data_IF_722394343885
#
_entry.id   IF_722394343885
#
_cell.length_a   1.000
_cell.length_b   1.000
_cell.length_c   1.000
_cell.angle_alpha   90.00
_cell.angle_beta   90.00
_cell.angle_gamma   90.00
#
_symmetry.space_group_name_H-M   'P 1'
#
loop_
_entity.id
_entity.type
_entity.pdbx_description
1 polymer ?
#
# COMPACT_ATOMS: atom_id res chain seq x y z
N UNK A 1 -26.11 -3.65 -2.46
CA UNK A 1 -25.29 -1.71 -2.65
C UNK A 1 -25.65 -0.60 -3.74
N UNK A 2 -26.28 0.30 -3.24
CA UNK A 2 -26.60 1.46 -4.00
C UNK A 2 -26.00 2.62 -4.28
N UNK A 3 -24.79 2.28 -4.84
CA UNK A 3 -24.13 3.46 -5.45
C UNK A 3 -24.46 3.64 -6.79
N UNK A 4 -25.39 3.23 -8.04
CA UNK A 4 -25.29 3.80 -9.25
C UNK A 4 -26.10 5.09 -9.07
N UNK A 5 -25.82 5.65 -10.41
CA UNK A 5 -26.63 6.68 -10.54
C UNK A 5 -26.88 6.76 -11.84
N UNK A 6 -27.93 7.97 -12.69
CA UNK A 6 -28.01 8.04 -14.35
C UNK A 6 -27.95 9.41 -14.39
N UNK A 7 -27.51 9.65 -15.49
CA UNK A 7 -26.72 11.03 -16.09
C UNK A 7 -26.89 11.18 -16.78
N UNK A 8 -26.87 12.87 -17.32
CA UNK A 8 -26.72 13.35 -18.67
C UNK A 8 -25.49 14.15 -18.75
N UNK A 9 -24.97 14.54 -20.15
CA UNK A 9 -24.14 15.07 -20.51
C UNK A 9 -24.94 16.73 -21.68
N UNK A 10 -24.92 18.17 -21.20
CA UNK A 10 -25.75 18.81 -21.58
C UNK A 10 -24.31 19.29 -22.05
N UNK A 11 -24.81 20.01 -24.06
CA UNK A 11 -23.42 21.18 -24.17
C UNK A 11 -23.79 21.97 -23.77
N UNK A 12 -22.75 22.98 -23.62
CA UNK A 12 -21.95 24.18 -22.69
C UNK A 12 -23.33 25.62 -24.29
N UNK A 13 -23.11 25.17 -25.11
CA UNK A 13 -23.97 26.42 -26.47
C UNK A 13 -24.84 26.31 -26.30
N UNK A 14 -25.70 25.22 -26.69
CA UNK A 14 -27.37 25.37 -27.00
C UNK A 14 -28.19 24.49 -25.72
N UNK A 15 -27.53 23.95 -24.56
CA UNK A 15 -27.64 23.37 -23.18
C UNK A 15 -28.77 21.91 -23.54
N UNK A 16 -28.80 21.70 -25.06
CA UNK A 16 -28.98 20.48 -25.39
C UNK A 16 -28.29 19.61 -24.58
N UNK A 17 -28.94 18.23 -24.30
CA UNK A 17 -28.45 17.12 -24.22
C UNK A 17 -27.70 16.31 -25.47
N UNK A 18 -26.59 15.57 -25.13
CA UNK A 18 -25.89 14.85 -26.32
C UNK A 18 -25.56 13.43 -25.95
N UNK A 19 -26.06 13.33 -24.41
CA UNK A 19 -25.13 11.76 -24.27
C UNK A 19 -26.10 11.68 -22.98
N UNK A 20 -27.08 10.29 -22.51
CA UNK A 20 -27.11 10.02 -21.45
C UNK A 20 -26.49 8.69 -20.75
N UNK A 21 -26.30 8.35 -19.53
CA UNK A 21 -25.93 7.13 -19.00
C UNK A 21 -25.88 6.75 -17.62
N UNK A 22 -25.42 5.33 -17.52
CA UNK A 22 -25.39 5.00 -15.92
C UNK A 22 -23.81 5.28 -15.54
N UNK A 23 -24.02 4.97 -14.37
CA UNK A 23 -22.61 4.82 -13.94
C UNK A 23 -22.43 4.88 -12.53
N UNK A 24 -21.59 4.88 -11.61
CA UNK A 24 -21.29 4.92 -10.27
C UNK A 24 -19.44 5.81 -9.82
N UNK A 25 -19.43 6.10 -9.02
CA UNK A 25 -18.22 6.73 -8.58
C UNK A 25 -18.26 8.13 -9.37
N UNK A 26 -17.34 8.04 -10.27
CA UNK A 26 -16.48 9.31 -10.78
C UNK A 26 -17.16 8.90 -12.25
N UNK A 27 -17.50 7.93 -12.60
CA UNK A 27 -17.44 7.81 -14.23
C UNK A 27 -18.18 8.58 -14.72
N UNK A 28 -19.12 9.69 -13.94
CA UNK A 28 -19.81 10.52 -15.37
C UNK A 28 -19.15 11.79 -15.53
N UNK A 29 -17.58 11.76 -14.81
CA UNK A 29 -16.77 13.13 -15.28
C UNK A 29 -16.14 12.33 -16.07
N UNK A 30 -16.03 11.57 -17.06
CA UNK A 30 -14.95 10.51 -17.75
C UNK A 30 -14.91 10.98 -19.10
N UNK A 31 -14.30 11.83 -19.75
CA UNK A 31 -13.98 11.86 -21.18
C UNK A 31 -13.75 10.33 -21.75
N UNK A 32 -14.17 10.10 -23.29
CA UNK A 32 -14.00 8.44 -23.75
C UNK A 32 -15.35 7.88 -23.38
N UNK A 33 -16.47 8.26 -24.12
CA UNK A 33 -17.63 7.58 -24.45
C UNK A 33 -17.59 6.89 -25.99
N UNK A 34 -17.24 7.59 -26.63
CA UNK A 34 -17.22 7.33 -28.13
C UNK A 34 -16.93 8.67 -28.73
N UNK A 35 -16.24 8.15 -30.09
CA UNK A 35 -15.35 9.47 -30.67
C UNK A 35 -16.06 10.57 -30.94
N UNK A 36 -17.74 10.48 -31.26
CA UNK A 36 -18.40 11.68 -31.66
C UNK A 36 -18.42 12.63 -30.53
N UNK A 37 -19.17 11.79 -29.07
CA UNK A 37 -19.16 12.07 -27.86
C UNK A 37 -17.81 13.72 -27.42
N UNK A 38 -16.60 12.97 -27.60
CA UNK A 38 -15.73 13.57 -27.00
C UNK A 38 -14.91 14.31 -27.94
N UNK A 39 -15.59 14.42 -29.49
CA UNK A 39 -15.65 15.33 -30.45
C UNK A 39 -16.37 16.47 -29.82
N UNK A 40 -17.75 16.33 -29.28
CA UNK A 40 -18.25 17.34 -29.20
C UNK A 40 -17.84 18.51 -27.26
N UNK A 41 -17.07 17.18 -26.58
CA UNK A 41 -17.09 17.18 -25.43
C UNK A 41 -16.09 18.59 -25.45
N UNK A 42 -14.90 18.47 -26.05
CA UNK A 42 -14.09 19.17 -26.88
C UNK A 42 -13.68 20.41 -27.34
N UNK A 43 -15.15 20.47 -28.07
CA UNK A 43 -15.35 21.40 -29.31
C UNK A 43 -16.09 22.79 -28.18
N UNK A 44 -17.44 22.57 -27.75
CA UNK A 44 -18.33 22.99 -27.09
C UNK A 44 -18.43 23.07 -25.76
N UNK A 45 -17.45 22.13 -24.81
CA UNK A 45 -17.64 21.85 -23.35
C UNK A 45 -18.42 20.82 -22.63
N UNK A 46 -18.76 20.61 -22.19
CA UNK A 46 -19.44 19.22 -20.86
C UNK A 46 -19.98 19.46 -20.02
N UNK A 47 -21.62 19.79 -19.54
CA UNK A 47 -21.89 19.94 -17.92
C UNK A 47 -22.59 18.29 -17.63
N UNK A 48 -21.95 17.63 -16.43
CA UNK A 48 -22.96 16.84 -15.68
C UNK A 48 -23.78 17.37 -15.31
N UNK A 49 -24.72 16.61 -15.40
CA UNK A 49 -26.16 16.60 -14.70
C UNK A 49 -26.65 15.17 -14.64
N UNK A 50 -26.93 15.60 -13.50
CA UNK A 50 -27.61 13.65 -12.45
C UNK A 50 -28.69 13.99 -12.01
N UNK A 51 -29.67 12.93 -12.95
CA UNK A 51 -30.93 12.53 -13.18
C UNK A 51 -31.31 12.24 -11.80
N UNK A 52 -30.59 11.16 -11.45
CA UNK A 52 -31.04 10.45 -10.00
C UNK A 52 -30.12 9.54 -9.48
N UNK A 53 -29.56 9.28 -8.41
CA UNK A 53 -28.59 8.80 -7.47
C UNK A 53 -29.37 8.11 -6.57
N UNK A 54 -28.36 7.19 -5.98
CA UNK A 54 -28.22 6.02 -4.98
C UNK A 54 -29.27 4.72 -5.30
N UNK A 55 -29.26 4.65 -6.26
CA UNK A 55 -30.06 3.36 -7.30
C UNK A 55 -29.30 2.15 -7.17
N UNK A 56 -29.93 1.28 -7.31
CA UNK A 56 -29.25 0.13 -7.57
C UNK A 56 -29.26 -0.52 -8.88
N UNK A 57 -28.25 -0.90 -9.55
CA UNK A 57 -27.65 -1.44 -10.70
C UNK A 57 -28.52 -1.82 -12.11
N UNK A 58 -29.82 -2.22 -11.42
CA UNK A 58 -31.15 -2.70 -12.23
C UNK A 58 -32.27 -1.58 -12.46
N UNK A 59 -32.67 -0.58 -11.34
CA UNK A 59 -33.10 0.38 -11.33
C UNK A 59 -32.79 1.47 -12.17
N UNK A 60 -30.87 1.53 -11.98
CA UNK A 60 -30.61 2.82 -12.90
C UNK A 60 -30.37 2.33 -14.25
N UNK A 61 -30.66 0.52 -14.78
CA UNK A 61 -30.11 -0.15 -16.29
C UNK A 61 -31.66 1.01 -16.52
N UNK A 62 -32.69 0.33 -15.88
CA UNK A 62 -34.19 0.72 -16.68
C UNK A 62 -34.45 2.12 -16.58
N UNK A 63 -34.39 2.61 -16.03
CA UNK A 63 -34.08 4.35 -15.78
C UNK A 63 -33.33 5.20 -16.68
N UNK A 64 -31.90 4.73 -17.48
CA UNK A 64 -31.02 4.96 -18.72
C UNK A 64 -31.80 4.83 -19.80
N UNK A 65 -32.54 3.51 -19.73
CA UNK A 65 -33.11 2.93 -21.27
C UNK A 65 -34.88 3.94 -21.18
N UNK A 66 -35.23 4.19 -20.13
CA UNK A 66 -36.49 5.11 -20.32
C UNK A 66 -35.92 6.67 -20.37
N UNK A 67 -35.00 6.70 -19.98
CA UNK A 67 -34.38 8.29 -20.41
C UNK A 67 -34.33 8.45 -22.12
N UNK A 68 -33.26 7.47 -22.65
CA UNK A 68 -33.27 7.77 -23.96
C UNK A 68 -34.24 7.36 -24.50
N UNK A 69 -35.07 6.50 -24.45
CA UNK A 69 -36.49 6.03 -25.06
C UNK A 69 -37.58 7.49 -25.26
N UNK A 70 -37.23 8.06 -23.51
CA UNK A 70 -37.89 9.43 -23.68
C UNK A 70 -37.57 10.66 -24.68
N UNK A 71 -36.13 11.05 -24.71
CA UNK A 71 -35.32 11.93 -25.90
C UNK A 71 -35.75 11.44 -27.07
N UNK A 72 -35.25 10.57 -27.70
CA UNK A 72 -35.76 9.99 -29.00
C UNK A 72 -37.09 9.90 -29.36
N UNK A 73 -38.16 9.09 -28.56
CA UNK A 73 -39.96 9.12 -29.27
C UNK A 73 -40.65 10.36 -28.77
N UNK A 74 -40.20 10.71 -27.83
CA UNK A 74 -41.15 11.95 -27.13
C UNK A 74 -41.02 13.21 -27.68
N UNK A 75 -39.45 13.45 -27.26
CA UNK A 75 -38.55 15.03 -27.76
C UNK A 75 -37.88 14.90 -29.43
N UNK A 76 -37.92 14.00 -29.97
CA UNK A 76 -38.03 13.60 -31.25
C UNK A 76 -36.29 14.11 -31.60
N UNK A 77 -34.98 13.56 -30.97
CA UNK A 77 -33.63 13.55 -31.07
C UNK A 77 -33.39 12.51 -31.76
N UNK A 78 -32.32 12.85 -32.72
CA UNK A 78 -31.81 11.90 -33.50
C UNK A 78 -30.71 10.79 -32.27
N UNK A 79 -29.88 9.90 -32.52
CA UNK A 79 -29.29 8.95 -32.16
C UNK A 79 -28.35 8.12 -32.89
N UNK A 80 -27.25 8.05 -32.78
CA UNK A 80 -26.01 7.18 -33.19
C UNK A 80 -26.40 5.73 -33.55
N UNK A 81 -27.62 5.64 -33.48
CA UNK A 81 -27.56 3.64 -33.93
C UNK A 81 -27.42 3.68 -35.60
N UNK A 82 -26.42 2.36 -35.85
CA UNK A 82 -26.12 2.40 -37.00
C UNK A 82 -27.66 1.67 -37.29
N UNK A 83 -27.93 2.28 -38.66
CA UNK A 83 -29.63 1.70 -39.77
C UNK A 83 -30.98 2.57 -38.55
N UNK A 84 -30.19 3.48 -37.63
CA UNK A 84 -31.36 4.89 -37.52
C UNK A 84 -31.76 5.72 -37.89
N UNK A 85 -32.40 6.26 -39.08
CA UNK A 85 -32.65 7.08 -39.57
C UNK A 85 -32.65 8.20 -39.05
N UNK A 86 -31.42 8.96 -39.19
CA UNK A 86 -31.07 10.80 -38.11
C UNK A 86 -32.04 11.35 -39.23
N UNK A 87 -33.07 12.14 -38.43
CA UNK A 87 -33.57 13.32 -39.38
C UNK A 87 -33.06 14.23 -39.29
N UNK A 88 -33.15 15.30 -40.58
CA UNK A 88 -32.64 16.19 -40.45
C UNK A 88 -32.86 17.54 -39.65
N UNK A 89 -34.20 17.43 -39.43
CA UNK A 89 -34.74 18.22 -38.52
C UNK A 89 -34.99 17.62 -37.19
N UNK A 90 -34.14 17.18 -36.66
CA UNK A 90 -33.59 16.80 -35.01
C UNK A 90 -33.75 18.47 -33.87
N UNK A 91 -34.51 17.76 -33.28
CA UNK A 91 -34.65 18.99 -31.86
C UNK A 91 -33.25 18.74 -31.11
N UNK A 92 -32.30 18.01 -31.12
CA UNK A 92 -31.19 17.75 -30.54
C UNK A 92 -30.96 16.40 -30.98
N UNK A 93 -29.56 15.92 -30.69
CA UNK A 93 -28.68 14.87 -31.23
C UNK A 93 -28.07 13.88 -29.84
N UNK A 94 -28.27 12.70 -30.03
CA UNK A 94 -27.83 11.72 -28.77
C UNK A 94 -26.31 10.96 -28.98
N UNK A 95 -25.59 11.19 -28.66
CA UNK A 95 -24.22 9.85 -29.42
C UNK A 95 -24.41 8.94 -28.82
N UNK A 96 -25.07 8.31 -28.59
CA UNK A 96 -25.20 7.02 -27.65
C UNK A 96 -25.53 6.18 -29.04
N UNK A 97 -24.92 4.93 -29.11
CA UNK A 97 -24.78 4.27 -30.24
C UNK A 97 -25.61 3.16 -29.85
N UNK A 98 -26.32 2.79 -28.36
CA UNK A 98 -27.32 1.99 -28.10
C UNK A 98 -28.58 2.66 -27.52
N UNK A 99 -29.76 1.86 -27.80
CA UNK A 99 -30.78 2.30 -26.67
C UNK A 99 -30.84 2.11 -25.10
N UNK A 100 -29.37 2.11 -24.67
CA UNK A 100 -29.16 1.49 -23.29
C UNK A 100 -28.54 0.20 -22.72
N UNK A 101 -27.92 -0.40 -22.27
CA UNK A 101 -27.74 -1.69 -21.96
C UNK A 101 -27.11 -2.70 -22.44
N UNK A 102 -25.95 -2.32 -23.47
CA UNK A 102 -25.19 -2.85 -24.10
C UNK A 102 -23.89 -2.81 -23.45
N UNK A 103 -23.82 -2.24 -22.35
CA UNK A 103 -22.80 -2.61 -20.83
C UNK A 103 -22.16 -3.78 -20.36
N UNK A 104 -21.06 -4.23 -19.61
CA UNK A 104 -21.22 -5.04 -19.18
C UNK A 104 -22.03 -5.76 -17.80
N UNK A 105 -22.74 -5.02 -17.97
CA UNK A 105 -24.19 -5.60 -17.00
C UNK A 105 -24.26 -6.90 -16.28
N UNK A 106 -24.29 -7.42 -15.86
CA UNK A 106 -24.68 -9.07 -15.45
C UNK A 106 -23.43 -10.04 -16.61
N UNK A 107 -22.30 -9.20 -16.57
CA UNK A 107 -21.04 -10.10 -17.93
C UNK A 107 -20.09 -10.74 -16.91
N UNK A 108 -20.72 -12.75 -16.14
CA UNK A 108 -20.04 -13.05 -15.67
C UNK A 108 -19.34 -14.00 -16.71
N UNK A 109 -18.22 -13.96 -17.17
CA UNK A 109 -17.21 -14.79 -17.10
C UNK A 109 -17.46 -16.13 -17.48
N UNK A 110 -17.22 -16.79 -18.40
CA UNK A 110 -17.73 -18.58 -18.38
C UNK A 110 -16.23 -19.22 -17.20
N UNK A 111 -16.48 -20.66 -16.60
CA UNK A 111 -15.37 -21.04 -16.23
C UNK A 111 -14.12 -21.42 -17.04
N UNK A 112 -14.73 -21.41 -18.37
CA UNK A 112 -13.97 -21.89 -19.39
C UNK A 112 -12.56 -20.78 -19.60
N UNK A 113 -13.54 -19.80 -19.67
CA UNK A 113 -12.83 -18.14 -19.98
C UNK A 113 -11.64 -17.72 -18.75
N UNK A 114 -12.20 -17.81 -17.54
CA UNK A 114 -11.65 -17.84 -16.20
C UNK A 114 -10.48 -19.09 -16.43
N UNK A 115 -10.88 -19.82 -16.37
CA UNK A 115 -9.54 -21.22 -16.59
C UNK A 115 -8.02 -20.68 -17.52
N UNK A 116 -9.18 -20.09 -18.68
CA UNK A 116 -7.69 -19.61 -20.36
C UNK A 116 -7.13 -18.69 -19.50
N UNK A 117 -7.82 -17.69 -19.19
CA UNK A 117 -7.54 -16.00 -18.98
C UNK A 117 -6.44 -16.84 -17.60
N UNK A 118 -6.49 -17.58 -16.46
CA UNK A 118 -6.00 -17.91 -15.80
C UNK A 118 -4.69 -18.45 -16.24
N UNK A 119 -4.64 -19.66 -16.99
CA UNK A 119 -3.62 -20.05 -17.91
C UNK A 119 -2.41 -19.03 -18.21
N UNK A 120 -3.34 -18.08 -19.40
CA UNK A 120 -2.34 -17.48 -20.02
C UNK A 120 -1.70 -15.87 -18.71
N UNK A 121 -1.89 -15.53 -17.99
CA UNK A 121 -1.75 -15.21 -16.95
C UNK A 121 -0.44 -15.95 -15.82
N UNK A 122 -0.21 -16.65 -16.25
CA UNK A 122 0.72 -18.10 -15.33
C UNK A 122 2.01 -18.44 -15.71
N UNK A 123 2.94 -18.54 -15.26
CA UNK A 123 4.54 -18.87 -16.27
C UNK A 123 4.80 -17.75 -17.53
N UNK A 124 5.18 -18.52 -18.52
CA UNK A 124 5.76 -18.66 -19.74
C UNK A 124 5.25 -17.19 -20.28
N UNK A 125 3.99 -18.06 -20.23
CA UNK A 125 2.91 -17.43 -21.05
C UNK A 125 2.21 -15.91 -20.51
N UNK A 126 2.54 -15.31 -19.34
CA UNK A 126 2.55 -13.90 -18.82
C UNK A 126 3.33 -13.25 -19.70
N UNK A 127 3.50 -12.03 -20.25
CA UNK A 127 4.09 -11.18 -21.15
C UNK A 127 5.10 -10.06 -19.77
N UNK A 128 4.80 -10.29 -19.00
CA UNK A 128 5.47 -9.80 -17.82
C UNK A 128 6.84 -11.05 -16.74
N UNK A 129 6.73 -12.53 -17.51
CA UNK A 129 7.32 -13.41 -16.79
C UNK A 129 8.72 -13.28 -17.14
N UNK A 130 8.79 -13.26 -16.03
CA UNK A 130 10.66 -13.20 -16.35
C UNK A 130 11.05 -11.72 -15.97
N UNK A 131 10.23 -10.37 -16.27
CA UNK A 131 10.53 -9.26 -16.11
C UNK A 131 10.70 -8.55 -14.83
N UNK A 132 11.52 -8.34 -14.49
CA UNK A 132 11.71 -7.81 -13.23
C UNK A 132 12.10 -6.07 -13.01
N UNK A 133 10.71 -5.56 -12.97
CA UNK A 133 10.61 -4.10 -13.31
C UNK A 133 11.11 -3.51 -12.24
N UNK A 134 11.50 -4.18 -10.65
CA UNK A 134 12.31 -3.46 -10.12
C UNK A 134 14.21 -2.92 -10.61
N UNK A 135 14.42 -3.95 -11.25
CA UNK A 135 15.48 -3.89 -11.67
C UNK A 135 15.87 -1.99 -13.32
N UNK A 136 14.65 -1.89 -13.77
CA UNK A 136 14.09 -0.90 -14.82
C UNK A 136 14.31 0.44 -14.18
N UNK A 137 13.79 0.59 -12.86
CA UNK A 137 13.79 1.56 -12.50
C UNK A 137 15.38 2.17 -11.81
N UNK A 138 15.09 3.80 -12.23
CA UNK A 138 16.02 4.42 -11.25
C UNK A 138 16.15 4.37 -9.70
N UNK A 139 17.48 4.56 -9.56
CA UNK A 139 17.47 4.52 -7.76
C UNK A 139 17.15 5.18 -7.44
N UNK A 140 16.58 6.82 -7.15
CA UNK A 140 15.60 7.41 -6.86
C UNK A 140 14.07 7.49 -6.81
N UNK A 141 13.56 6.61 -7.86
CA UNK A 141 12.69 6.09 -7.97
C UNK A 141 12.02 5.02 -7.22
N UNK A 142 13.40 4.19 -7.08
CA UNK A 142 13.29 2.99 -6.22
C UNK A 142 13.22 3.51 -4.68
N UNK A 143 13.62 4.68 -4.16
CA UNK A 143 14.06 5.12 -2.87
C UNK A 143 12.62 6.09 -2.80
N UNK A 144 11.66 6.39 -3.71
CA UNK A 144 10.52 6.87 -3.73
C UNK A 144 9.36 5.70 -3.16
N UNK A 145 9.83 5.05 -4.62
CA UNK A 145 8.38 3.79 -3.55
C UNK A 145 8.92 3.17 -2.45
N UNK A 146 10.22 3.26 -2.29
CA UNK A 146 10.61 2.28 -0.52
C UNK A 146 9.83 3.87 0.56
N UNK A 147 9.90 4.65 0.09
CA UNK A 147 9.40 5.83 1.22
C UNK A 147 7.78 6.07 1.25
N UNK A 148 7.63 5.81 0.19
CA UNK A 148 5.85 5.78 -0.32
C UNK A 148 5.02 4.41 0.68
N UNK A 149 5.70 3.57 -0.13
CA UNK A 149 5.07 2.03 0.45
C UNK A 149 5.75 1.86 2.21
N UNK A 150 6.58 2.75 2.46
CA UNK A 150 6.84 2.70 4.38
C UNK A 150 5.60 3.46 5.20
N UNK A 151 5.27 5.35 4.34
CA UNK A 151 4.16 5.73 4.75
C UNK A 151 2.59 5.32 5.15
N UNK A 152 2.75 4.61 3.74
CA UNK A 152 1.22 3.97 3.85
C UNK A 152 1.53 2.83 4.95
N UNK A 153 2.32 1.97 5.26
CA UNK A 153 2.44 0.66 5.79
C UNK A 153 2.88 1.30 7.51
N UNK A 154 2.70 2.27 7.63
CA UNK A 154 2.67 3.03 9.35
C UNK A 154 2.14 3.23 9.68
N UNK A 155 1.62 2.47 11.19
CA UNK A 155 0.75 3.35 12.30
C UNK A 155 -0.33 3.28 11.42
N UNK A 156 -1.12 4.51 11.79
CA UNK A 156 -2.48 4.80 11.48
C UNK A 156 -2.97 4.93 9.99
N UNK A 157 -1.79 5.19 9.43
CA UNK A 157 -1.91 4.92 7.55
C UNK A 157 -2.57 3.47 7.02
N UNK A 158 -1.92 2.69 7.75
CA UNK A 158 -2.41 1.43 7.65
C UNK A 158 -3.69 1.10 8.38
N UNK A 159 -4.50 0.86 7.61
CA UNK A 159 -5.51 0.52 7.72
C UNK A 159 -6.32 -0.58 9.00
N UNK A 160 -5.20 -1.64 8.99
CA UNK A 160 -4.67 -2.48 9.43
C UNK A 160 -4.30 -2.46 10.46
N UNK A 161 -3.74 -1.60 11.05
CA UNK A 161 -2.87 -1.45 12.36
C UNK A 161 -3.50 -1.78 13.41
N UNK A 162 -3.31 -2.43 14.37
CA UNK A 162 -3.68 -2.07 15.91
C UNK A 162 -4.96 -3.25 15.68
N UNK A 163 -5.76 -3.58 14.34
CA UNK A 163 -6.52 -4.85 14.45
C UNK A 163 -6.32 -6.24 14.66
N UNK A 164 -6.59 -7.05 15.16
CA UNK A 164 -5.89 -7.88 15.29
C UNK A 164 -7.32 -8.97 13.97
N UNK A 165 -6.40 -10.46 13.64
CA UNK A 165 -7.24 -11.31 12.18
C UNK A 165 -8.20 -11.81 12.85
N UNK A 166 -8.58 -11.48 14.14
CA UNK A 166 -9.92 -12.28 14.84
C UNK A 166 -10.81 -11.32 15.31
N UNK A 167 -10.47 -9.81 14.95
CA UNK A 167 -11.51 -8.80 14.94
C UNK A 167 -11.78 -8.47 13.40
N UNK A 168 -11.40 -8.78 12.54
CA UNK A 168 -11.29 -8.51 11.36
C UNK A 168 -11.99 -9.79 10.70
N UNK A 169 -12.46 -10.47 11.15
CA UNK A 169 -12.87 -11.86 10.24
C UNK A 169 -13.74 -12.42 11.19
N UNK A 170 -14.74 -13.26 10.21
CA UNK A 170 -15.99 -14.25 11.09
C UNK A 170 -15.21 -15.04 11.93
N UNK A 171 -16.05 -15.75 12.83
CA UNK A 171 -15.28 -16.88 13.55
C UNK A 171 -14.61 -18.19 12.43
N UNK A 172 -15.46 -18.65 11.69
CA UNK A 172 -15.48 -19.81 11.25
C UNK A 172 -14.34 -19.41 9.94
N UNK A 173 -14.12 -18.46 9.27
CA UNK A 173 -13.23 -17.84 8.65
C UNK A 173 -11.69 -17.99 9.62
N UNK A 174 -11.94 -17.24 10.93
CA UNK A 174 -11.17 -17.25 11.57
C UNK A 174 -10.15 -18.54 11.94
N UNK A 175 -10.71 -19.68 12.54
CA UNK A 175 -10.41 -20.83 12.53
C UNK A 175 -9.88 -21.39 11.25
N UNK A 176 -10.74 -21.18 10.17
CA UNK A 176 -9.84 -21.97 8.83
C UNK A 176 -8.16 -21.02 8.21
N UNK A 177 -8.36 -19.79 8.58
CA UNK A 177 -7.30 -18.96 8.58
C UNK A 177 -5.83 -19.15 9.33
N UNK A 178 -6.14 -20.07 10.90
CA UNK A 178 -5.36 -19.89 11.93
C UNK A 178 -5.25 -21.52 11.35
N UNK A 179 -5.76 -22.78 10.85
CA UNK A 179 -5.38 -23.98 11.19
C UNK A 179 -4.47 -23.59 9.59
N UNK A 180 -4.91 -23.47 8.61
CA UNK A 180 -3.50 -23.16 7.42
C UNK A 180 -2.16 -22.62 7.99
N UNK A 181 -2.33 -21.32 8.96
CA UNK A 181 -0.91 -20.80 9.71
C UNK A 181 -0.16 -22.02 10.28
N UNK A 182 -1.24 -22.45 10.81
CA UNK A 182 -0.47 -23.23 11.62
C UNK A 182 0.47 -24.87 10.99
N UNK A 183 -0.21 -24.63 9.88
CA UNK A 183 0.13 -26.30 9.29
C UNK A 183 1.62 -25.79 8.64
N UNK A 184 1.32 -24.50 7.87
CA UNK A 184 2.30 -23.84 7.19
C UNK A 184 3.49 -24.07 7.79
N UNK A 185 3.77 -23.38 9.32
CA UNK A 185 4.48 -23.13 10.58
C UNK A 185 5.04 -24.49 10.99
N UNK A 186 4.69 -25.57 10.68
CA UNK A 186 4.88 -26.93 11.33
C UNK A 186 6.39 -27.95 10.21
N UNK A 187 5.81 -26.69 9.03
CA UNK A 187 7.28 -27.64 8.03
C UNK A 187 8.26 -26.19 8.11
N UNK A 188 8.69 -25.44 8.94
CA UNK A 188 9.03 -24.33 9.19
C UNK A 188 9.65 -24.33 10.78
N UNK A 189 9.47 -25.50 11.95
CA UNK A 189 9.49 -25.42 12.72
C UNK A 189 10.65 -27.07 13.04
N UNK A 190 11.34 -27.04 14.24
CA UNK A 190 11.82 -27.95 14.64
C UNK A 190 12.58 -29.02 13.25
N UNK A 191 12.12 -30.67 13.08
CA UNK A 191 13.22 -31.42 12.34
C UNK A 191 12.30 -31.06 10.71
N UNK A 192 11.54 -30.98 10.61
CA UNK A 192 11.09 -30.57 9.14
C UNK A 192 11.85 -28.70 8.89
N UNK A 193 12.38 -28.00 9.61
CA UNK A 193 12.79 -26.87 9.04
C UNK A 193 14.16 -27.57 8.36
N UNK A 194 14.43 -27.14 7.25
CA UNK A 194 15.90 -27.51 6.57
C UNK A 194 16.54 -27.23 7.06
N UNK A 195 17.08 -26.12 7.92
CA UNK A 195 18.51 -25.70 8.93
C UNK A 195 18.48 -26.98 9.59
N UNK A 196 17.12 -27.18 10.32
CA UNK A 196 17.18 -27.97 11.54
C UNK A 196 18.37 -29.20 11.62
N UNK A 197 19.13 -28.89 13.28
CA UNK A 197 20.45 -29.92 12.79
C UNK A 197 21.38 -29.36 12.42
N UNK A 198 21.50 -28.76 11.52
CA UNK A 198 22.30 -28.12 10.81
C UNK A 198 23.86 -27.36 11.89
N UNK A 199 24.82 -27.82 11.90
CA UNK A 199 25.83 -27.37 12.60
C UNK A 199 27.38 -27.02 12.21
N UNK A 200 27.47 -26.96 10.67
CA UNK A 200 28.72 -26.53 10.16
C UNK A 200 28.97 -25.36 10.51
N UNK A 201 28.04 -24.26 10.80
CA UNK A 201 28.84 -22.81 11.39
C UNK A 201 29.46 -23.12 12.15
N UNK A 202 28.70 -23.78 13.75
CA UNK A 202 28.94 -23.77 15.32
C UNK A 202 30.03 -24.91 15.19
N UNK A 203 29.98 -26.17 13.96
CA UNK A 203 31.77 -26.83 14.29
C UNK A 203 32.70 -25.73 13.73
N UNK A 204 32.83 -25.21 12.51
CA UNK A 204 33.39 -24.28 12.16
C UNK A 204 34.37 -23.26 12.68
N UNK A 205 33.47 -22.86 14.01
CA UNK A 205 33.70 -22.10 14.86
C UNK A 205 34.50 -22.63 16.00
N UNK A 206 33.76 -23.64 16.46
CA UNK A 206 33.90 -24.27 17.53
C UNK A 206 35.48 -24.15 18.04
N UNK A 207 36.15 -24.84 17.40
CA UNK A 207 37.67 -24.94 17.88
C UNK A 207 38.26 -23.43 17.47
N UNK A 208 37.98 -22.40 16.87
CA UNK A 208 38.75 -21.14 16.52
C UNK A 208 38.22 -19.59 16.60
N UNK A 209 39.20 -19.40 17.62
CA UNK A 209 38.56 -18.29 18.78
C UNK A 209 38.40 -16.89 17.57
N UNK A 210 39.24 -16.85 16.68
CA UNK A 210 39.36 -15.52 15.96
C UNK A 210 37.51 -15.74 15.08
N UNK A 211 37.76 -16.50 14.61
CA UNK A 211 36.60 -17.01 13.44
C UNK A 211 35.27 -16.81 14.33
N UNK A 212 35.38 -17.05 15.65
CA UNK A 212 34.15 -17.06 16.62
C UNK A 212 34.13 -15.34 16.99
N UNK A 213 35.23 -14.58 17.20
CA UNK A 213 35.18 -13.12 17.78
C UNK A 213 34.54 -12.52 16.05
N UNK A 214 35.13 -12.95 14.80
CA UNK A 214 34.22 -12.66 13.11
C UNK A 214 32.47 -12.63 13.05
N UNK A 215 32.15 -13.91 13.42
CA UNK A 215 30.78 -14.37 13.45
C UNK A 215 29.81 -14.30 14.67
N UNK A 216 30.95 -13.86 15.80
CA UNK A 216 29.39 -13.54 16.84
C UNK A 216 29.82 -12.72 16.97
N UNK A 217 30.78 -11.95 17.45
CA UNK A 217 30.90 -10.36 17.80
C UNK A 217 30.12 -9.37 16.90
N UNK A 218 28.99 -8.89 17.94
CA UNK A 218 28.38 -7.84 17.14
C UNK A 218 29.08 -6.35 17.30
N UNK A 219 29.58 -5.70 16.13
CA UNK A 219 29.93 -4.22 16.27
C UNK A 219 29.00 -3.09 16.56
N UNK A 220 29.28 -2.46 18.22
CA UNK A 220 28.77 -1.93 19.03
C UNK A 220 27.80 -0.94 18.09
N UNK A 221 27.92 -0.27 17.03
CA UNK A 221 27.13 0.76 16.08
C UNK A 221 25.84 0.26 15.24
N UNK A 222 26.32 -1.05 14.77
CA UNK A 222 25.92 -1.54 13.21
C UNK A 222 24.21 -1.64 12.79
N UNK A 223 23.61 -1.31 14.13
CA UNK A 223 22.12 -1.28 13.75
C UNK A 223 20.73 -0.55 14.26
N UNK A 224 21.90 0.80 14.55
CA UNK A 224 20.62 2.13 15.02
C UNK A 224 20.10 2.21 16.31
N UNK A 225 20.02 1.12 17.01
CA UNK A 225 19.79 0.12 18.80
C UNK A 225 20.86 1.10 19.43
N UNK A 226 22.23 1.20 19.18
CA UNK A 226 22.81 1.81 20.03
C UNK A 226 22.37 3.23 20.42
N UNK A 227 22.78 3.83 21.80
CA UNK A 227 22.43 5.45 22.43
C UNK A 227 23.92 5.76 22.25
N UNK A 228 23.68 7.14 21.77
CA UNK A 228 24.73 8.14 22.35
C UNK A 228 25.12 8.03 23.67
N UNK A 229 26.13 8.65 24.06
CA UNK A 229 26.47 8.90 25.32
C UNK A 229 27.11 9.93 25.89
N UNK A 230 26.69 11.14 26.47
CA UNK A 230 27.27 12.58 26.43
C UNK A 230 28.07 12.14 28.31
N UNK A 231 29.00 12.98 28.81
CA UNK A 231 29.75 12.73 29.85
C UNK A 231 30.02 13.97 30.32
N UNK A 232 30.27 14.32 31.03
CA UNK A 232 29.82 15.30 32.44
C UNK A 232 30.95 15.45 32.98
N UNK A 233 31.53 16.63 33.26
CA UNK A 233 32.25 17.17 35.39
C UNK A 233 31.22 17.11 36.19
N UNK A 234 31.42 16.79 37.03
CA UNK A 234 30.67 17.08 38.86
C UNK A 234 30.24 18.43 38.83
N UNK A 235 30.65 19.77 37.89
CA UNK A 235 29.57 20.63 37.37
C UNK A 235 28.82 20.53 36.12
N UNK A 236 28.48 19.58 35.49
CA UNK A 236 28.12 19.77 34.12
C UNK A 236 29.31 20.04 33.23
N UNK A 237 30.10 20.49 33.19
CA UNK A 237 31.27 20.99 31.68
C UNK A 237 30.96 19.78 31.03
N UNK A 238 30.67 19.51 29.47
CA UNK A 238 30.89 18.41 29.36
C UNK A 238 32.75 18.22 28.38
N UNK A 239 32.62 17.04 28.80
CA UNK A 239 33.83 16.22 28.64
C UNK A 239 33.77 15.59 27.39
N UNK A 240 33.18 14.67 27.22
CA UNK A 240 33.31 13.70 26.06
C UNK A 240 31.87 12.98 25.34
N UNK A 241 32.10 12.69 24.41
CA UNK A 241 30.50 12.07 23.48
C UNK A 241 31.50 10.94 22.98
N UNK A 242 30.34 9.73 22.93
CA UNK A 242 30.78 8.38 22.38
C UNK A 242 29.08 7.71 22.09
N UNK A 243 29.39 7.01 20.36
CA UNK A 243 28.66 6.70 19.98
C UNK A 243 27.74 5.62 20.53
N UNK A 244 27.93 5.03 21.53
CA UNK A 244 27.89 3.95 21.67
C UNK A 244 28.01 3.76 23.39
N UNK A 245 27.88 3.24 24.45
CA UNK A 245 27.59 2.85 26.07
C UNK A 245 28.85 2.13 26.04
N UNK A 246 29.55 1.14 25.31
CA UNK A 246 30.46 -0.06 25.21
C UNK A 246 31.96 0.72 24.98
N UNK A 247 31.91 1.56 24.36
CA UNK A 247 33.00 2.34 23.96
C UNK A 247 33.69 3.74 25.37
N UNK A 248 32.41 3.99 25.66
CA UNK A 248 32.32 5.04 27.29
C UNK A 248 32.61 4.26 28.46
N UNK A 249 32.31 3.00 28.72
CA UNK A 249 32.84 2.16 29.26
C UNK A 249 34.42 1.72 29.60
N UNK A 250 35.00 1.58 28.60
CA UNK A 250 36.67 1.36 28.25
C UNK A 250 37.05 2.63 28.20
N UNK A 251 36.82 3.51 27.89
CA UNK A 251 37.05 4.82 28.38
C UNK A 251 37.59 5.42 29.93
N UNK A 252 35.80 5.09 30.73
CA UNK A 252 36.00 5.37 32.11
C UNK A 252 36.58 3.91 32.60
N UNK A 253 36.81 3.15 31.98
CA UNK A 253 37.99 2.23 32.70
C UNK A 253 39.11 2.41 33.06
N UNK A 254 39.72 3.02 31.79
CA UNK A 254 41.27 3.50 31.78
C UNK A 254 41.56 4.93 32.23
N UNK A 255 40.52 5.82 32.41
CA UNK A 255 40.66 7.28 32.82
C UNK A 255 40.67 7.01 34.58
N UNK A 256 39.88 5.85 35.23
CA UNK A 256 39.82 5.79 36.38
C UNK A 256 40.17 4.76 36.87
N UNK A 257 41.46 3.88 36.06
CA UNK A 257 42.24 2.86 36.35
C UNK A 257 41.21 2.05 37.05
N UNK A 258 40.19 1.46 36.64
CA UNK A 258 39.48 0.78 37.40
C UNK A 258 39.51 -1.23 37.09
N UNK A 259 39.33 -1.60 38.46
CA UNK A 259 39.76 -3.07 38.12
C UNK A 259 38.40 -4.04 37.76
N UNK A 260 36.72 -3.19 38.08
CA UNK A 260 35.80 -3.48 37.61
C UNK A 260 35.46 -4.34 36.10
N UNK A 261 34.88 -5.15 36.11
CA UNK A 261 34.45 -5.79 34.47
C UNK A 261 33.80 -4.79 33.89
N UNK A 262 33.69 -4.01 32.84
CA UNK A 262 32.96 -3.31 31.73
C UNK A 262 31.57 -3.63 31.63
N UNK A 263 31.32 -5.05 32.57
CA UNK A 263 30.09 -4.54 32.49
C UNK A 263 29.32 -4.32 33.57
N UNK A 264 30.36 -4.28 34.68
CA UNK A 264 29.77 -3.75 35.93
C UNK A 264 29.46 -1.86 35.86
N UNK A 265 30.54 -1.71 35.40
CA UNK A 265 30.68 -0.31 34.79
C UNK A 265 29.14 0.23 34.28
N UNK A 266 29.13 -0.84 33.23
CA UNK A 266 27.94 -0.17 32.27
C UNK A 266 26.87 -0.60 32.88
N UNK A 267 26.41 -1.18 34.40
CA UNK A 267 25.33 -1.49 34.95
C UNK A 267 25.65 -0.29 35.75
N UNK A 268 26.96 0.48 36.44
CA UNK A 268 26.52 1.31 36.81
C UNK A 268 26.31 2.64 36.14
N UNK A 269 26.66 2.91 35.19
CA UNK A 269 26.31 4.26 34.24
C UNK A 269 25.08 4.08 34.12
N UNK A 270 24.59 3.44 33.65
CA UNK A 270 23.24 3.00 34.16
C UNK A 270 21.88 3.57 34.75
N UNK A 271 22.57 2.87 35.59
CA UNK A 271 21.91 3.34 37.06
C UNK A 271 22.02 4.91 37.61
N UNK A 272 23.08 5.52 37.38
CA UNK A 272 23.55 6.61 37.32
C UNK A 272 22.71 7.77 36.39
N UNK A 273 22.87 7.52 35.08
CA UNK A 273 21.77 8.00 34.11
C UNK A 273 20.43 7.85 34.76
N UNK A 274 19.51 6.56 34.83
CA UNK A 274 18.36 6.86 35.43
C UNK A 274 17.79 7.53 36.66
N UNK A 275 18.66 7.39 37.75
CA UNK A 275 18.67 8.17 38.89
C UNK A 275 19.02 9.68 39.04
N UNK A 276 19.57 9.82 37.78
CA UNK A 276 20.35 11.34 37.84
C UNK A 276 21.49 11.73 39.01
N UNK A 277 22.15 10.72 38.85
CA UNK A 277 23.27 10.62 39.77
C UNK A 277 24.54 10.76 39.28
N UNK A 278 25.37 11.43 40.29
CA UNK A 278 27.03 11.10 39.45
C UNK A 278 27.72 9.80 39.86
N UNK A 279 28.21 9.15 38.52
CA UNK A 279 28.97 7.73 38.46
C UNK A 279 30.46 8.08 39.06
N UNK A 280 30.73 8.07 40.41
CA UNK A 280 32.46 8.33 40.45
C UNK A 280 32.97 9.79 39.94
N UNK A 281 32.10 10.46 40.30
CA UNK A 281 32.24 11.96 40.16
C UNK A 281 31.89 12.91 38.64
N UNK A 282 31.15 11.78 37.98
CA UNK A 282 31.00 11.79 36.70
C UNK A 282 29.78 11.99 36.56
N UNK A 283 28.65 12.52 35.27
CA UNK A 283 27.64 12.83 35.05
C UNK A 283 27.32 12.36 33.72
N UNK A 284 26.65 11.49 33.19
CA UNK A 284 26.66 10.82 31.82
C UNK A 284 24.76 10.98 31.58
N UNK A 285 24.48 11.17 29.85
CA UNK A 285 23.33 11.32 29.77
C UNK A 285 23.16 10.95 28.15
N UNK A 286 21.77 10.40 27.70
CA UNK A 286 21.74 9.87 26.44
C UNK A 286 21.13 11.16 25.50
N UNK A 287 21.17 12.42 25.89
CA UNK A 287 20.86 13.69 25.43
C UNK A 287 22.26 14.57 26.08
N UNK A 288 21.96 15.62 24.81
CA UNK A 288 23.00 16.64 25.01
C UNK A 288 22.00 17.42 26.28
N UNK A 289 22.55 18.19 27.53
CA UNK A 289 22.63 18.74 28.22
C UNK A 289 22.29 20.20 28.41
#
# INVERSE_FOLDING_TARGET
MNDYYVYEHIRLDNNTCFYVGKGHGNRCNYYSRNEHHDRIADKVGMKVNIIKDKLSEDDAYKLERELIHHYVFDLGYGIDIIGYNNNPNENGHLTNHTFGGDGSYGMVHSEEWRRQHSIDMMGESNPMYGVNLWDTYSNDKKNEIRSRLSRLNSKENNKMYGISPEERMDDETYTIWRKKLVDRLKFQTGINNPNYGNKTLHNKIKDNPELRKQYYSRKGSQNGRSKEVFVYDSNKNFIKHFDYIGECCKWVKDELSLSSNINTIRGGIIESIKNKKTYRKMYFSFTEL
#
